data_IF_831705892407
#
_entry.id   IF_831705892407
#
_cell.length_a   1.000
_cell.length_b   1.000
_cell.length_c   1.000
_cell.angle_alpha   90.00
_cell.angle_beta   90.00
_cell.angle_gamma   90.00
#
_symmetry.space_group_name_H-M   'P 1'
#
loop_
_entity.id
_entity.type
_entity.pdbx_description
1 polymer ?
#
# COMPACT_ATOMS: atom_id res chain seq x y z
N UNK A 1 -10.87 -1.12 -18.10
CA UNK A 1 -10.94 0.24 -17.26
C UNK A 1 -10.88 1.58 -17.97
N UNK A 2 -9.70 2.08 -18.36
CA UNK A 2 -8.97 3.00 -18.88
C UNK A 2 -10.17 3.94 -19.97
N UNK A 3 -10.65 2.72 -20.87
CA UNK A 3 -11.61 3.48 -22.05
C UNK A 3 -12.92 3.54 -21.46
N UNK A 4 -13.41 2.79 -20.29
CA UNK A 4 -14.61 3.19 -19.85
C UNK A 4 -14.74 4.43 -19.23
N UNK A 5 -13.90 4.55 -18.53
CA UNK A 5 -13.52 5.97 -18.20
C UNK A 5 -13.36 7.08 -19.17
N UNK A 6 -12.57 7.10 -19.64
CA UNK A 6 -12.60 7.95 -21.09
C UNK A 6 -13.88 7.96 -21.98
N UNK A 7 -14.80 6.78 -21.92
CA UNK A 7 -16.01 6.92 -22.86
C UNK A 7 -17.02 7.97 -21.93
N UNK A 8 -16.84 7.71 -20.31
CA UNK A 8 -17.76 8.65 -19.33
C UNK A 8 -17.57 10.16 -19.28
N UNK A 9 -16.27 10.28 -19.36
CA UNK A 9 -15.92 11.12 -19.65
C UNK A 9 -16.24 12.02 -20.78
N UNK A 10 -16.24 11.76 -22.21
CA UNK A 10 -16.72 12.05 -23.27
C UNK A 10 -18.16 12.20 -23.14
N UNK A 11 -18.99 11.30 -22.74
CA UNK A 11 -20.45 11.61 -22.19
C UNK A 11 -21.05 13.00 -21.43
N UNK A 12 -20.64 12.98 -20.45
CA UNK A 12 -20.19 13.94 -19.36
C UNK A 12 -19.59 14.67 -19.29
N UNK A 13 -18.99 15.77 -20.23
CA UNK A 13 -18.12 17.08 -19.63
C UNK A 13 -18.02 17.80 -18.49
N UNK A 14 -17.35 17.84 -17.66
CA UNK A 14 -17.04 18.30 -16.39
C UNK A 14 -17.24 17.39 -15.41
N UNK A 15 -17.46 16.18 -15.34
CA UNK A 15 -17.77 14.93 -14.62
C UNK A 15 -16.57 15.12 -13.38
N UNK A 16 -16.64 14.96 -12.59
CA UNK A 16 -15.95 14.77 -11.14
C UNK A 16 -16.21 13.75 -10.48
N UNK A 17 -14.43 12.92 -11.08
CA UNK A 17 -15.16 11.55 -10.16
C UNK A 17 -14.44 11.15 -8.34
N UNK A 18 -15.46 11.02 -7.70
CA UNK A 18 -15.26 10.91 -6.43
C UNK A 18 -14.89 9.21 -6.04
N UNK A 19 -13.37 8.82 -5.63
CA UNK A 19 -12.94 7.63 -5.61
C UNK A 19 -12.30 7.49 -4.31
N UNK A 20 -12.80 6.21 -3.71
CA UNK A 20 -12.92 5.79 -2.11
C UNK A 20 -11.99 5.08 -2.01
N UNK A 21 -10.58 4.67 -1.89
CA UNK A 21 -9.65 3.57 -1.49
C UNK A 21 -10.13 2.73 -0.37
N UNK A 22 -10.31 1.47 -0.07
CA UNK A 22 -10.18 0.93 1.33
C UNK A 22 -8.98 0.50 1.20
N UNK A 23 -7.47 1.26 1.82
CA UNK A 23 -6.14 0.93 1.43
C UNK A 23 -5.81 -0.17 2.64
N UNK A 24 -5.09 -1.29 1.86
CA UNK A 24 -4.25 -2.05 3.24
C UNK A 24 -3.29 -2.50 2.27
N UNK A 25 -2.09 -2.08 2.36
CA UNK A 25 -0.69 -2.48 1.95
C UNK A 25 -0.35 -2.29 0.11
N UNK A 26 0.61 -2.48 -0.25
CA UNK A 26 1.27 -2.18 -1.57
C UNK A 26 0.23 -2.23 -2.96
N UNK A 27 -0.35 -3.11 -3.00
CA UNK A 27 -1.56 -2.84 -4.12
C UNK A 27 -2.31 -1.55 -4.13
N UNK A 28 -2.98 -1.31 -2.89
CA UNK A 28 -3.45 -0.58 -2.86
C UNK A 28 -2.74 1.24 -3.37
N UNK A 29 -1.67 1.27 -2.91
CA UNK A 29 -0.17 2.02 -3.70
C UNK A 29 -0.26 2.22 -5.20
N UNK A 30 -0.13 0.70 -5.61
CA UNK A 30 -0.10 0.98 -7.02
C UNK A 30 -1.19 2.08 -7.90
N UNK A 31 -2.74 1.14 -7.10
CA UNK A 31 -3.86 1.97 -7.78
C UNK A 31 -4.09 3.30 -7.55
N UNK A 32 -3.55 3.69 -6.73
CA UNK A 32 -3.55 5.00 -6.16
C UNK A 32 -2.66 5.78 -7.60
N UNK A 33 -1.06 5.45 -7.34
CA UNK A 33 -0.45 5.84 -8.31
C UNK A 33 -0.68 5.97 -9.86
N UNK A 34 -1.57 4.49 -10.45
CA UNK A 34 -2.30 4.60 -11.74
C UNK A 34 -2.95 5.84 -11.68
N UNK A 35 -4.26 5.95 -10.71
CA UNK A 35 -5.50 6.87 -10.48
C UNK A 35 -4.52 8.32 -10.94
N UNK A 36 -3.51 8.61 -10.03
CA UNK A 36 -3.19 9.90 -10.14
C UNK A 36 -2.69 10.29 -11.36
N UNK A 37 -2.27 8.91 -12.25
CA UNK A 37 -2.04 9.28 -13.70
C UNK A 37 -3.25 9.72 -14.63
N UNK A 38 -4.41 9.28 -14.17
CA UNK A 38 -5.45 10.06 -15.08
C UNK A 38 -5.58 11.17 -15.37
N UNK A 39 -5.87 11.71 -16.45
CA UNK A 39 -6.03 13.01 -17.48
C UNK A 39 -7.40 13.20 -17.01
N UNK A 40 -7.87 13.28 -16.17
CA UNK A 40 -9.23 13.51 -15.81
C UNK A 40 -9.59 14.39 -14.02
N UNK A 41 -10.36 14.97 -14.03
CA UNK A 41 -11.26 15.24 -12.81
C UNK A 41 -10.99 14.55 -11.39
N UNK A 42 -10.18 13.85 -10.44
CA UNK A 42 -10.48 12.93 -9.85
C UNK A 42 -10.39 13.97 -8.23
N UNK A 43 -10.91 13.28 -7.55
CA UNK A 43 -11.09 13.16 -5.99
C UNK A 43 -10.46 12.05 -5.21
N UNK A 44 -9.53 11.33 -4.49
CA UNK A 44 -9.12 10.35 -4.25
C UNK A 44 -8.66 10.55 -2.89
N UNK A 45 -10.07 9.84 -2.55
CA UNK A 45 -9.76 9.79 -1.13
C UNK A 45 -9.17 8.02 -0.68
N UNK A 46 -8.19 8.09 0.32
CA UNK A 46 -8.06 6.96 1.03
C UNK A 46 -8.43 6.48 2.48
N UNK A 47 -9.37 5.45 2.95
CA UNK A 47 -9.98 5.54 3.78
C UNK A 47 -9.60 4.70 4.40
N UNK A 48 -9.58 4.79 6.43
CA UNK A 48 -9.20 3.73 7.04
C UNK A 48 -10.30 2.89 7.24
N UNK A 49 -9.69 1.40 7.71
CA UNK A 49 -10.41 0.39 7.46
C UNK A 49 -11.30 -0.01 8.54
N UNK A 50 -11.59 0.82 9.23
CA UNK A 50 -12.19 1.28 11.00
C UNK A 50 -13.23 1.95 10.32
N UNK A 51 -13.05 2.89 10.02
CA UNK A 51 -13.62 3.82 9.51
C UNK A 51 -15.03 3.58 8.26
N UNK A 52 -14.29 2.85 7.11
CA UNK A 52 -15.28 2.09 6.32
C UNK A 52 -16.22 1.29 6.99
N UNK A 53 -15.85 0.19 8.18
CA UNK A 53 -16.54 -0.75 8.51
C UNK A 53 -17.37 0.30 9.26
N UNK A 54 -17.55 0.78 9.95
CA UNK A 54 -18.38 1.63 10.93
C UNK A 54 -19.35 2.06 10.31
N UNK A 55 -18.97 3.08 9.15
CA UNK A 55 -19.68 3.32 8.07
C UNK A 55 -20.80 2.74 7.25
N UNK A 56 -20.13 1.83 7.03
CA UNK A 56 -21.21 0.20 6.31
C UNK A 56 -22.26 0.29 7.40
N UNK A 57 -21.86 -0.47 8.94
CA UNK A 57 -22.61 -0.72 9.51
C UNK A 57 -24.20 0.14 9.73
N UNK A 58 -23.81 1.65 9.86
CA UNK A 58 -24.27 2.72 9.92
C UNK A 58 -25.85 2.97 8.61
N UNK A 59 -25.19 2.33 7.56
CA UNK A 59 -26.06 2.27 6.65
C UNK A 59 -26.23 1.38 5.48
N UNK A 60 -25.91 0.28 5.99
CA UNK A 60 -26.39 -1.05 5.40
C UNK A 60 -26.21 -2.21 6.26
N UNK A 61 -27.10 -2.78 6.19
CA UNK A 61 -27.49 -4.28 6.98
C UNK A 61 -26.35 -5.09 7.07
N UNK A 62 -26.15 -6.17 8.13
CA UNK A 62 -25.55 -6.80 8.59
C UNK A 62 -25.13 -8.03 7.51
N UNK A 63 -25.29 -8.14 6.75
CA UNK A 63 -24.61 -8.52 5.43
C UNK A 63 -23.27 -7.91 5.25
N UNK A 64 -22.59 -9.20 5.61
CA UNK A 64 -20.89 -8.96 5.17
C UNK A 64 -20.72 -9.68 3.27
N UNK A 65 -20.87 -8.61 2.77
CA UNK A 65 -20.36 -8.99 0.86
C UNK A 65 -19.79 -7.96 0.20
N UNK A 66 -18.63 -8.40 -0.62
CA UNK A 66 -17.86 -7.26 -0.76
C UNK A 66 -18.34 -6.10 -1.92
N UNK A 67 -19.74 -6.69 -2.23
CA UNK A 67 -20.55 -5.30 -3.32
C UNK A 67 -21.10 -4.26 -2.27
N UNK A 68 -21.53 -5.00 -1.48
CA UNK A 68 -21.86 -3.98 -0.09
C UNK A 68 -21.07 -2.70 0.57
N UNK A 69 -19.56 -3.45 1.27
CA UNK A 69 -18.38 -2.75 1.15
C UNK A 69 -17.76 -1.73 -0.08
N UNK A 70 -18.02 -2.27 -0.98
CA UNK A 70 -17.56 -1.30 -2.38
C UNK A 70 -18.35 -0.22 -2.55
N UNK A 71 -19.92 -0.52 -2.28
CA UNK A 71 -20.96 -0.33 -2.41
C UNK A 71 -21.15 1.41 -1.13
N UNK A 72 -20.42 0.74 -0.43
CA UNK A 72 -20.71 1.66 1.04
C UNK A 72 -19.67 2.55 1.00
N UNK A 73 -18.19 2.44 0.10
CA UNK A 73 -17.07 3.17 0.21
C UNK A 73 -17.58 4.08 -1.04
N UNK A 74 -18.10 3.69 -1.93
CA UNK A 74 -19.20 4.43 -3.14
C UNK A 74 -19.23 5.82 -2.84
N UNK A 75 -20.52 5.61 -1.88
CA UNK A 75 -21.90 5.95 -1.17
C UNK A 75 -20.86 7.57 -0.07
N UNK A 76 -19.53 6.74 0.45
CA UNK A 76 -19.02 7.95 1.19
C UNK A 76 -18.47 8.73 0.21
N UNK A 77 -17.64 8.30 -0.90
CA UNK A 77 -16.95 9.67 -1.68
C UNK A 77 -17.87 10.47 -2.13
N UNK A 78 -19.22 10.07 -2.31
CA UNK A 78 -20.41 10.79 -3.26
C UNK A 78 -21.19 12.18 -2.06
N UNK A 79 -20.99 11.24 -0.75
CA UNK A 79 -22.17 11.78 0.35
C UNK A 79 -21.08 13.07 1.14
N UNK A 80 -20.29 11.78 1.37
CA UNK A 80 -19.02 12.98 2.63
C UNK A 80 -18.22 13.61 1.77
N UNK A 81 -17.85 13.40 1.11
CA UNK A 81 -17.08 14.41 0.43
C UNK A 81 -15.96 14.16 0.62
N UNK A 82 -15.18 13.03 0.89
CA UNK A 82 -13.51 13.47 2.46
C UNK A 82 -12.51 14.10 1.31
N UNK A 83 -11.81 15.40 1.78
CA UNK A 83 -10.63 15.70 0.93
C UNK A 83 -9.63 14.86 0.68
N UNK A 84 -8.95 15.18 -0.74
CA UNK A 84 -7.91 14.26 -1.01
C UNK A 84 -7.06 13.65 -0.20
N UNK A 85 -6.81 12.41 -0.28
CA UNK A 85 -5.39 12.18 0.27
C UNK A 85 -4.41 12.40 -0.09
N UNK A 86 -3.11 12.90 0.17
CA UNK A 86 -2.06 13.51 -0.28
C UNK A 86 -1.33 12.08 -0.86
N UNK A 87 -0.97 12.49 -1.74
CA UNK A 87 -0.10 11.36 -2.44
C UNK A 87 1.54 11.55 -2.09
N UNK A 88 1.59 10.24 -2.09
CA UNK A 88 3.24 10.20 -2.42
C UNK A 88 3.82 9.82 -3.41
N UNK A 89 4.82 11.09 -4.34
CA UNK A 89 5.49 11.30 -5.09
C UNK A 89 5.93 9.96 -5.95
N UNK A 90 5.99 9.31 -6.75
CA UNK A 90 6.66 7.71 -7.37
C UNK A 90 7.74 7.58 -7.00
N UNK A 91 8.78 8.85 -6.61
CA UNK A 91 10.35 8.92 -6.25
C UNK A 91 10.25 8.38 -5.03
N UNK A 92 9.31 8.56 -4.08
CA UNK A 92 8.69 7.99 -2.53
C UNK A 92 8.80 6.38 -3.26
N UNK A 93 8.70 5.99 -3.68
CA UNK A 93 8.14 4.50 -4.12
C UNK A 93 9.77 3.53 -3.99
N UNK A 94 10.44 4.70 -5.47
CA UNK A 94 11.92 4.26 -5.25
C UNK A 94 12.78 3.88 -4.22
N UNK A 95 12.70 5.63 -3.47
CA UNK A 95 13.46 5.35 -2.15
C UNK A 95 12.98 4.06 -0.71
N UNK A 96 11.67 4.06 -0.82
CA UNK A 96 11.40 2.66 -0.32
C UNK A 96 11.68 1.50 -0.45
N UNK A 97 12.20 1.09 -2.17
CA UNK A 97 12.81 0.17 -2.65
C UNK A 97 14.38 0.15 -2.25
N UNK A 98 14.84 1.00 -2.00
CA UNK A 98 16.11 1.03 -1.79
C UNK A 98 16.28 0.83 -0.88
N UNK A 99 15.60 1.20 0.39
CA UNK A 99 15.47 1.42 1.78
C UNK A 99 15.92 -0.61 2.32
N UNK A 100 14.24 -0.87 1.49
CA UNK A 100 14.11 -2.39 2.00
C UNK A 100 14.72 -3.14 1.27
N UNK A 101 16.07 -2.48 -0.15
CA UNK A 101 17.02 -3.87 -0.23
C UNK A 101 17.97 -3.58 0.75
N UNK A 102 18.40 -2.46 1.04
CA UNK A 102 19.42 -1.85 2.23
C UNK A 102 19.14 -2.76 2.97
N UNK A 103 17.95 -3.04 3.66
CA UNK A 103 17.79 -3.53 5.44
C UNK A 103 17.56 -5.04 4.67
N UNK A 104 17.18 -5.51 3.89
CA UNK A 104 17.75 -6.67 3.21
C UNK A 104 18.93 -7.37 3.47
N UNK A 105 19.66 -6.54 2.53
CA UNK A 105 21.23 -7.04 2.35
C UNK A 105 21.75 -6.84 3.87
N UNK A 106 21.45 -5.77 4.84
CA UNK A 106 21.97 -5.82 6.21
C UNK A 106 21.60 -7.29 6.80
N UNK A 107 20.47 -7.93 7.31
CA UNK A 107 20.08 -9.06 7.43
C UNK A 107 20.47 -10.30 6.64
N UNK A 108 20.69 -10.02 5.62
CA UNK A 108 21.78 -11.26 4.89
C UNK A 108 22.88 -11.44 5.41
N UNK A 109 23.29 -10.21 5.32
CA UNK A 109 25.17 -9.93 5.73
C UNK A 109 25.06 -10.60 7.31
N UNK A 110 24.58 -10.22 8.06
CA UNK A 110 24.23 -10.74 9.30
C UNK A 110 24.32 -12.75 9.66
N UNK A 111 23.28 -12.81 8.89
CA UNK A 111 22.51 -14.35 8.41
C UNK A 111 23.86 -15.40 8.30
N UNK A 112 24.47 -14.45 7.25
CA UNK A 112 25.76 -15.28 6.72
C UNK A 112 27.11 -15.23 7.72
N UNK A 113 27.33 -13.70 8.41
CA UNK A 113 28.00 -13.74 9.30
C UNK A 113 27.74 -14.98 10.49
N UNK A 114 26.97 -14.74 10.83
CA UNK A 114 26.48 -15.83 11.69
C UNK A 114 26.64 -17.51 11.71
N UNK A 115 26.11 -17.83 10.27
CA UNK A 115 26.81 -18.93 9.34
C UNK A 115 27.81 -19.45 9.13
N UNK A 116 28.53 -18.39 9.05
CA UNK A 116 30.52 -19.09 9.19
C UNK A 116 30.79 -18.92 10.49
N UNK A 117 29.94 -18.04 11.61
CA UNK A 117 30.59 -18.32 13.11
C UNK A 117 30.56 -19.66 13.26
N UNK A 118 29.39 -20.10 13.41
CA UNK A 118 29.00 -21.40 13.16
C UNK A 118 29.74 -22.67 12.68
N UNK A 119 30.05 -22.60 11.60
CA UNK A 119 31.00 -23.32 11.07
C UNK A 119 32.44 -23.28 11.19
N UNK A 120 32.69 -22.05 11.20
CA UNK A 120 34.05 -21.95 12.41
C UNK A 120 34.02 -22.62 13.60
N UNK A 121 33.41 -22.27 14.36
CA UNK A 121 33.41 -22.70 15.25
C UNK A 121 32.93 -24.26 15.53
N UNK A 122 32.36 -25.23 14.98
CA UNK A 122 32.79 -26.37 14.79
C UNK A 122 33.70 -27.36 14.22
N UNK A 123 34.63 -26.64 13.55
CA UNK A 123 36.29 -26.93 12.98
C UNK A 123 36.91 -26.69 13.71
N UNK A 124 37.23 -25.39 14.32
CA UNK A 124 37.68 -24.99 15.78
C UNK A 124 37.05 -24.56 16.63
N UNK A 125 36.88 -25.17 17.93
CA UNK A 125 35.90 -24.53 18.61
C UNK A 125 36.77 -23.66 19.55
N UNK A 126 37.70 -23.41 19.48
CA UNK A 126 38.82 -22.24 20.52
C UNK A 126 38.37 -20.81 19.66
N UNK A 127 37.70 -21.35 18.14
CA UNK A 127 37.70 -19.56 17.47
C UNK A 127 36.61 -18.92 18.24
N UNK A 128 35.49 -19.44 18.74
CA UNK A 128 33.82 -18.72 18.98
C UNK A 128 34.44 -18.37 20.91
N UNK A 129 35.89 -18.50 21.35
CA UNK A 129 35.74 -17.92 22.23
C UNK A 129 37.30 -16.41 22.13
N UNK A 130 37.92 -17.05 20.98
CA UNK A 130 38.74 -15.75 20.25
C UNK A 130 38.19 -14.48 19.47
N UNK A 131 37.29 -15.04 18.56
CA UNK A 131 36.86 -14.11 17.98
C UNK A 131 34.76 -13.47 18.36
N UNK A 132 34.47 -12.67 18.56
CA UNK A 132 33.34 -12.97 19.26
C UNK A 132 32.35 -12.12 18.16
N UNK A 133 33.08 -11.41 17.26
CA UNK A 133 32.27 -10.55 15.74
C UNK A 133 33.48 -10.74 14.79
N UNK A 134 33.10 -11.55 13.26
CA UNK A 134 33.79 -11.48 12.26
C UNK A 134 33.50 -10.84 11.33
N UNK A 135 32.98 -9.53 11.67
CA UNK A 135 31.80 -8.65 10.79
C UNK A 135 32.45 -7.27 10.91
#
# INVERSE_FOLDING_TARGET
MKNALLKLQSKHPGLQLHIRIDAAGQYAENLIQWLHLLRMPTVISVGQPAMNKAYRNAHFNKRKADPVESLACARFAVVERPPATLHNPPEFSQLRDVVALMESSSKQRTRLVNQLHGLLARAFPEFATLAKDIA
#
